data_IF_176104726394
#
_entry.id   IF_176104726394
#
_cell.length_a   1.000
_cell.length_b   1.000
_cell.length_c   1.000
_cell.angle_alpha   90.00
_cell.angle_beta   90.00
_cell.angle_gamma   90.00
#
_symmetry.space_group_name_H-M   'P 1'
#
loop_
_entity.id
_entity.type
_entity.pdbx_description
1 polymer ?
#
# COMPACT_ATOMS: atom_id res chain seq x y z
N UNK A 1 7.50 -10.85 8.87
CA UNK A 1 6.21 -12.28 8.63
C UNK A 1 7.45 -13.00 7.77
N UNK A 2 8.10 -13.21 6.33
CA UNK A 2 8.89 -13.83 6.06
C UNK A 2 9.83 -14.24 6.84
N UNK A 3 10.67 -12.90 7.44
CA UNK A 3 11.55 -13.78 8.60
C UNK A 3 11.56 -14.01 9.73
N UNK A 4 10.31 -14.07 10.07
CA UNK A 4 9.43 -14.61 11.27
C UNK A 4 9.07 -16.44 11.44
N UNK A 5 8.74 -16.57 9.81
CA UNK A 5 8.72 -17.80 9.13
C UNK A 5 9.67 -18.54 9.06
N UNK A 6 10.69 -17.66 8.72
CA UNK A 6 12.25 -18.74 8.37
C UNK A 6 12.94 -18.90 9.72
N UNK A 7 12.34 -18.35 10.94
CA UNK A 7 12.95 -18.48 12.53
C UNK A 7 12.34 -19.70 12.93
N UNK A 8 10.83 -19.50 12.67
CA UNK A 8 9.83 -20.37 13.19
C UNK A 8 10.26 -21.97 12.45
N UNK A 9 10.66 -21.98 11.47
CA UNK A 9 11.44 -23.17 10.39
C UNK A 9 12.51 -23.66 11.40
N UNK A 10 13.21 -22.78 11.33
CA UNK A 10 14.53 -23.13 12.54
C UNK A 10 14.44 -23.56 13.79
N UNK A 11 13.39 -22.84 14.56
CA UNK A 11 12.86 -23.38 15.58
C UNK A 11 12.03 -25.11 15.87
N UNK A 12 11.44 -25.48 14.28
CA UNK A 12 10.77 -26.40 14.29
C UNK A 12 11.91 -27.67 14.25
N UNK A 13 13.17 -27.03 13.42
CA UNK A 13 14.42 -27.82 13.28
C UNK A 13 15.21 -27.94 14.47
N UNK A 14 15.35 -27.38 14.97
CA UNK A 14 15.98 -27.68 16.56
C UNK A 14 14.96 -28.04 17.52
N UNK A 15 13.83 -27.78 17.45
CA UNK A 15 12.94 -28.12 18.53
C UNK A 15 12.21 -29.82 18.77
N UNK A 16 12.72 -29.72 17.13
CA UNK A 16 11.91 -31.09 16.65
C UNK A 16 10.20 -30.38 16.01
N UNK A 17 10.09 -31.43 14.62
CA UNK A 17 8.72 -30.63 14.12
C UNK A 17 7.65 -31.15 15.11
N UNK A 18 6.42 -29.92 15.07
CA UNK A 18 5.65 -29.78 15.56
C UNK A 18 5.39 -29.74 17.02
N UNK A 19 6.65 -29.20 17.77
CA UNK A 19 7.01 -29.21 19.09
C UNK A 19 6.63 -27.80 19.62
N UNK A 20 7.07 -26.39 18.76
CA UNK A 20 6.50 -25.08 18.57
C UNK A 20 5.23 -25.07 18.87
N UNK A 21 4.34 -25.77 17.69
CA UNK A 21 2.79 -25.28 17.84
C UNK A 21 2.45 -26.17 18.64
N UNK A 22 2.99 -27.04 20.04
CA UNK A 22 2.52 -27.66 21.38
C UNK A 22 2.63 -26.80 22.71
N UNK A 23 3.64 -25.74 22.47
CA UNK A 23 4.00 -24.85 23.54
C UNK A 23 2.48 -24.01 23.37
N UNK A 24 2.71 -23.16 24.54
CA UNK A 24 1.44 -22.31 24.99
C UNK A 24 1.66 -20.97 24.55
N UNK A 25 0.98 -20.30 23.94
CA UNK A 25 0.53 -18.84 23.09
C UNK A 25 1.70 -17.96 23.93
N UNK A 26 1.69 -18.04 24.91
CA UNK A 26 2.95 -16.99 25.79
C UNK A 26 4.41 -17.52 25.55
N UNK A 27 4.72 -18.70 25.79
CA UNK A 27 6.10 -18.84 25.59
C UNK A 27 6.45 -18.67 23.88
N UNK A 28 5.60 -18.84 22.84
CA UNK A 28 6.13 -18.43 21.56
C UNK A 28 6.41 -17.36 21.73
N UNK A 29 4.94 -16.40 22.36
CA UNK A 29 5.20 -14.86 21.91
C UNK A 29 6.59 -14.08 22.66
N UNK A 30 7.43 -14.97 24.01
CA UNK A 30 8.21 -14.74 24.40
C UNK A 30 9.36 -15.17 23.77
N UNK A 31 9.06 -16.34 22.68
CA UNK A 31 10.57 -16.33 21.82
C UNK A 31 10.16 -15.56 20.46
N UNK A 32 9.39 -15.11 20.32
CA UNK A 32 9.22 -14.27 19.07
C UNK A 32 9.46 -12.85 19.02
N UNK A 33 9.46 -12.24 20.70
CA UNK A 33 9.83 -11.24 21.20
C UNK A 33 11.54 -11.08 21.45
N UNK A 34 11.91 -12.30 21.80
CA UNK A 34 13.26 -12.20 22.15
C UNK A 34 13.76 -12.44 20.42
N UNK A 35 13.53 -13.31 19.54
CA UNK A 35 14.14 -13.13 18.37
C UNK A 35 13.59 -11.68 17.53
N UNK A 36 12.54 -10.70 17.77
CA UNK A 36 12.56 -9.50 17.40
C UNK A 36 13.52 -8.34 18.30
N UNK A 37 13.85 -8.40 19.49
CA UNK A 37 14.55 -7.84 20.50
C UNK A 37 16.40 -7.80 19.88
N UNK A 38 16.45 -9.13 20.38
CA UNK A 38 17.76 -9.91 20.47
C UNK A 38 18.88 -10.07 19.10
N UNK A 39 17.69 -10.72 18.56
CA UNK A 39 17.99 -11.02 17.02
C UNK A 39 18.28 -10.37 16.05
N UNK A 40 17.04 -10.31 15.46
CA UNK A 40 16.58 -9.41 14.32
C UNK A 40 16.98 -7.49 13.96
N UNK A 41 16.60 -7.17 14.91
CA UNK A 41 17.21 -5.86 15.56
C UNK A 41 18.59 -5.65 15.78
N UNK A 42 19.26 -6.41 16.01
CA UNK A 42 20.80 -6.74 16.48
C UNK A 42 22.12 -7.47 15.64
N UNK A 43 21.03 -7.99 14.56
CA UNK A 43 21.97 -8.33 14.03
C UNK A 43 22.19 -7.36 12.60
N UNK A 44 23.93 -7.62 12.37
CA UNK A 44 25.05 -6.91 11.92
C UNK A 44 25.46 -7.98 10.34
N UNK A 45 25.64 -7.79 9.23
CA UNK A 45 26.69 -8.72 8.85
C UNK A 45 28.44 -9.00 9.26
N UNK A 46 28.85 -10.19 9.86
CA UNK A 46 30.05 -9.87 10.30
C UNK A 46 30.37 -10.19 12.31
N UNK A 47 28.62 -10.17 12.50
CA UNK A 47 28.66 -10.45 14.11
C UNK A 47 28.86 -11.61 14.40
N UNK A 48 29.56 -12.20 15.09
CA UNK A 48 29.63 -13.30 15.84
C UNK A 48 28.45 -13.69 16.50
N UNK A 49 28.39 -15.39 17.42
CA UNK A 49 27.43 -15.67 17.63
C UNK A 49 26.63 -15.02 18.68
N UNK A 50 25.26 -15.16 18.36
CA UNK A 50 24.29 -14.12 19.46
C UNK A 50 23.60 -14.84 20.49
N UNK A 51 23.60 -14.62 21.82
CA UNK A 51 23.37 -14.92 22.83
C UNK A 51 22.37 -14.37 23.22
N UNK A 52 20.98 -15.34 23.44
CA UNK A 52 19.78 -14.63 23.81
C UNK A 52 19.11 -15.53 25.29
N UNK A 53 18.31 -14.45 25.61
CA UNK A 53 17.42 -14.65 26.75
C UNK A 53 16.35 -16.13 25.90
N UNK A 54 15.77 -17.44 26.79
CA UNK A 54 14.62 -18.35 25.68
C UNK A 54 14.13 -18.33 27.22
N UNK A 55 12.36 -19.23 26.75
CA UNK A 55 11.58 -19.56 27.77
C UNK A 55 11.82 -21.43 28.69
N UNK A 56 11.77 -20.84 29.68
CA UNK A 56 12.36 -22.24 30.12
C UNK A 56 11.90 -23.46 29.79
N UNK A 57 10.87 -23.18 28.70
CA UNK A 57 10.19 -24.65 28.37
C UNK A 57 10.86 -24.73 27.06
N UNK A 58 11.20 -24.08 26.11
CA UNK A 58 11.87 -24.02 24.79
C UNK A 58 13.51 -24.55 25.61
N UNK A 59 14.08 -24.09 26.48
CA UNK A 59 15.67 -24.99 27.19
C UNK A 59 15.08 -26.40 27.50
N UNK A 60 14.44 -26.73 28.18
CA UNK A 60 13.67 -27.89 28.13
C UNK A 60 13.79 -28.58 27.29
N UNK A 61 12.91 -28.45 26.25
CA UNK A 61 12.49 -29.21 24.77
C UNK A 61 13.76 -29.79 24.20
N UNK A 62 15.04 -28.18 23.70
CA UNK A 62 16.02 -28.63 23.06
C UNK A 62 17.01 -29.36 23.90
N UNK A 63 16.80 -29.08 25.07
CA UNK A 63 17.95 -30.36 25.89
C UNK A 63 17.22 -31.50 25.77
N UNK A 64 16.06 -31.80 25.83
CA UNK A 64 15.43 -33.55 25.93
C UNK A 64 15.55 -33.68 24.19
N UNK A 65 15.67 -33.04 23.34
CA UNK A 65 15.80 -33.93 21.92
C UNK A 65 17.04 -33.85 21.39
N UNK A 66 18.15 -33.00 22.17
CA UNK A 66 20.00 -33.03 21.68
C UNK A 66 20.30 -34.09 22.40
N UNK A 67 19.81 -34.69 23.77
CA UNK A 67 19.79 -35.98 23.82
C UNK A 67 19.84 -37.30 23.21
N UNK A 68 18.69 -37.07 22.58
CA UNK A 68 17.98 -38.27 21.85
C UNK A 68 18.92 -38.43 20.35
N UNK A 69 19.23 -37.35 19.83
CA UNK A 69 19.88 -37.19 18.33
C UNK A 69 21.24 -37.00 18.15
N UNK A 70 21.54 -36.29 18.87
CA UNK A 70 23.24 -35.78 18.69
C UNK A 70 24.18 -36.14 19.28
N UNK A 71 25.28 -37.22 19.36
CA UNK A 71 26.50 -37.01 20.05
C UNK A 71 27.30 -35.99 20.03
N UNK A 72 27.57 -36.16 21.01
CA UNK A 72 27.89 -34.22 21.43
C UNK A 72 28.72 -33.11 20.82
N UNK A 73 29.27 -33.55 19.74
CA UNK A 73 30.27 -32.96 18.47
C UNK A 73 30.07 -32.25 17.39
N UNK A 74 28.96 -31.87 17.17
CA UNK A 74 28.35 -31.22 15.44
C UNK A 74 27.56 -30.01 15.94
N UNK A 75 26.56 -29.99 17.34
CA UNK A 75 25.77 -28.65 17.17
C UNK A 75 26.28 -28.07 17.91
N UNK A 76 27.07 -26.23 17.44
CA UNK A 76 27.47 -25.28 17.55
C UNK A 76 26.37 -24.98 19.15
N UNK A 77 24.82 -25.24 19.14
CA UNK A 77 23.75 -24.79 19.45
C UNK A 77 23.69 -25.26 21.10
N UNK A 78 24.55 -24.18 22.18
CA UNK A 78 24.15 -24.64 23.22
C UNK A 78 23.25 -23.89 24.41
N UNK A 79 22.38 -24.53 25.00
CA UNK A 79 21.40 -23.73 26.12
C UNK A 79 21.48 -24.13 26.80
N UNK A 80 21.67 -22.82 27.89
CA UNK A 80 21.96 -22.77 28.76
C UNK A 80 20.87 -22.18 29.96
N UNK A 81 20.09 -23.02 30.68
CA UNK A 81 19.32 -22.95 31.22
C UNK A 81 18.18 -22.02 30.75
N UNK A 82 18.67 -20.64 30.88
CA UNK A 82 17.33 -19.50 30.43
C UNK A 82 18.51 -19.01 29.01
N UNK A 83 19.22 -19.22 28.45
CA UNK A 83 20.15 -18.78 27.63
C UNK A 83 20.08 -19.59 26.20
N UNK A 84 19.74 -19.04 24.73
CA UNK A 84 20.35 -20.22 24.06
C UNK A 84 22.07 -19.00 23.22
N UNK A 85 22.75 -19.68 22.51
CA UNK A 85 23.22 -19.56 21.54
C UNK A 85 23.08 -19.70 20.64
N UNK A 86 22.65 -19.01 19.67
CA UNK A 86 22.67 -18.76 18.15
C UNK A 86 23.98 -18.89 17.42
N UNK A 87 23.99 -19.89 16.62
CA UNK A 87 25.29 -19.23 16.21
C UNK A 87 25.45 -18.35 14.45
N UNK A 88 26.09 -17.85 14.44
CA UNK A 88 25.95 -16.85 13.65
C UNK A 88 25.53 -17.21 11.78
N UNK A 89 26.42 -18.23 11.54
CA UNK A 89 25.94 -18.88 10.02
C UNK A 89 24.37 -19.22 10.23
N UNK A 90 23.82 -19.80 11.15
CA UNK A 90 22.30 -19.74 11.40
C UNK A 90 21.20 -18.81 11.31
N UNK A 91 21.58 -18.15 11.85
CA UNK A 91 21.04 -16.40 11.71
C UNK A 91 21.36 -16.13 10.19
N UNK A 92 22.64 -15.93 9.86
CA UNK A 92 22.83 -15.29 8.16
C UNK A 92 21.91 -16.39 7.19
N UNK A 93 21.86 -17.84 7.50
CA UNK A 93 20.87 -18.76 6.65
C UNK A 93 19.31 -17.97 6.77
N UNK A 94 19.00 -17.86 7.53
CA UNK A 94 17.49 -17.45 7.81
C UNK A 94 17.37 -15.91 7.19
N UNK A 95 18.50 -15.05 7.01
CA UNK A 95 18.24 -13.71 6.34
C UNK A 95 18.65 -14.24 4.73
N UNK A 96 19.20 -15.20 4.48
CA UNK A 96 19.77 -15.08 3.30
C UNK A 96 18.51 -15.46 2.34
N UNK A 97 17.80 -16.97 2.68
CA UNK A 97 16.49 -17.48 2.36
C UNK A 97 15.91 -16.02 1.93
N UNK A 98 15.30 -15.18 2.77
CA UNK A 98 14.56 -14.18 2.73
C UNK A 98 14.88 -13.23 1.66
N UNK A 99 16.10 -13.40 1.84
CA UNK A 99 16.81 -12.02 0.94
C UNK A 99 16.89 -12.22 -0.18
N UNK A 100 17.10 -13.69 -0.95
CA UNK A 100 17.27 -14.34 -2.14
C UNK A 100 16.06 -14.69 -2.48
N UNK A 101 14.67 -14.34 -1.68
CA UNK A 101 13.63 -14.10 -2.08
C UNK A 101 13.17 -13.49 -2.98
N UNK A 102 13.15 -11.91 -1.70
CA UNK A 102 13.47 -10.46 -1.91
C UNK A 102 13.82 -10.32 -3.60
N UNK A 103 15.43 -10.50 -3.65
CA UNK A 103 15.79 -10.16 -4.61
C UNK A 103 15.87 -10.67 -5.88
N UNK A 104 15.01 -12.13 -5.48
CA UNK A 104 14.40 -12.82 -6.70
C UNK A 104 12.60 -12.25 -7.91
N UNK A 105 12.36 -11.65 -6.59
CA UNK A 105 11.08 -10.91 -7.30
C UNK A 105 11.47 -9.43 -7.44
N UNK A 106 12.80 -8.80 -7.06
CA UNK A 106 13.18 -7.88 -7.90
C UNK A 106 13.91 -7.57 -8.86
N UNK A 107 14.65 -9.15 -9.60
CA UNK A 107 15.46 -9.46 -10.36
C UNK A 107 14.14 -9.72 -11.64
N UNK A 108 13.04 -10.33 -11.23
CA UNK A 108 12.02 -11.02 -11.97
C UNK A 108 11.07 -8.89 -12.35
N UNK A 109 11.18 -8.56 -11.42
CA UNK A 109 10.62 -7.21 -11.59
C UNK A 109 11.57 -6.33 -12.98
N UNK A 110 13.21 -6.33 -12.66
CA UNK A 110 14.25 -5.58 -13.55
C UNK A 110 15.29 -6.37 -14.43
N UNK A 111 14.87 -7.55 -14.93
CA UNK A 111 15.53 -7.97 -15.59
C UNK A 111 15.53 -7.51 -16.85
N UNK A 112 15.63 -6.16 -17.74
CA UNK A 112 15.94 -5.19 -18.71
C UNK A 112 16.72 -4.38 -18.64
N UNK A 113 17.92 -4.31 -17.65
CA UNK A 113 18.92 -3.44 -17.42
C UNK A 113 19.97 -4.62 -17.16
N UNK A 114 21.32 -4.83 -18.02
CA UNK A 114 22.45 -5.30 -17.79
C UNK A 114 22.85 -5.34 -16.64
N UNK A 115 22.68 -5.78 -15.55
CA UNK A 115 23.05 -6.23 -14.22
C UNK A 115 23.36 -7.54 -13.45
N UNK A 116 24.00 -8.45 -14.37
CA UNK A 116 24.41 -9.78 -14.16
C UNK A 116 25.37 -9.33 -12.77
N UNK A 117 26.09 -8.59 -12.90
CA UNK A 117 27.60 -8.21 -11.81
C UNK A 117 27.21 -7.30 -10.61
N UNK A 118 25.72 -7.16 -9.96
CA UNK A 118 25.25 -6.63 -8.91
C UNK A 118 25.06 -7.90 -7.79
N UNK A 119 25.03 -8.93 -7.42
CA UNK A 119 25.65 -9.67 -6.51
C UNK A 119 26.11 -9.13 -5.52
N UNK A 120 25.17 -8.59 -4.30
CA UNK A 120 25.77 -8.49 -3.08
C UNK A 120 27.15 -7.99 -2.41
N UNK A 121 28.04 -8.33 -3.14
CA UNK A 121 29.34 -7.60 -3.00
C UNK A 121 29.39 -5.91 -3.23
N UNK A 122 28.67 -5.21 -3.85
CA UNK A 122 28.25 -4.17 -4.48
C UNK A 122 27.49 -3.35 -3.68
N UNK A 123 26.85 -3.76 -3.02
CA UNK A 123 25.53 -3.02 -1.99
C UNK A 123 26.37 -2.61 -0.68
N UNK A 124 27.23 -3.55 -0.35
CA UNK A 124 28.33 -3.69 1.09
C UNK A 124 29.44 -2.37 0.56
N UNK A 125 30.19 -2.55 -0.63
CA UNK A 125 31.16 -2.24 -1.26
C UNK A 125 30.98 -0.54 -1.34
N UNK A 126 29.60 -0.21 -1.81
CA UNK A 126 29.49 1.18 -2.02
C UNK A 126 28.97 1.88 -0.51
N UNK A 127 28.08 1.59 0.37
CA UNK A 127 28.26 1.62 1.79
C UNK A 127 29.86 2.40 2.43
N UNK A 128 31.01 2.17 1.29
CA UNK A 128 31.87 2.50 2.30
C UNK A 128 32.22 4.11 1.48
N UNK A 129 31.73 4.95 0.29
CA UNK A 129 32.13 5.92 -0.27
C UNK A 129 31.27 6.66 -0.61
N UNK A 130 30.39 6.59 0.19
CA UNK A 130 29.14 8.27 -0.36
C UNK A 130 28.16 7.98 1.06
N UNK A 131 27.91 8.91 1.81
CA UNK A 131 27.00 9.43 2.46
C UNK A 131 25.67 8.81 2.68
N UNK A 132 25.71 7.16 2.33
CA UNK A 132 24.69 6.24 3.20
C UNK A 132 24.35 6.43 4.58
N UNK A 133 25.34 6.65 5.26
CA UNK A 133 25.87 5.98 6.91
C UNK A 133 25.11 6.97 7.64
N UNK A 134 24.15 8.47 7.17
CA UNK A 134 23.98 9.13 8.06
C UNK A 134 22.50 9.29 8.18
N UNK A 135 21.70 8.76 6.84
CA UNK A 135 20.81 8.22 7.61
C UNK A 135 20.44 7.29 8.44
N UNK A 136 19.79 7.75 9.55
CA UNK A 136 19.62 6.97 10.85
C UNK A 136 18.94 5.91 10.71
N UNK A 137 19.06 4.60 11.31
CA UNK A 137 17.94 3.31 10.97
C UNK A 137 16.10 4.03 11.09
N UNK A 138 16.14 4.57 12.08
CA UNK A 138 14.99 5.35 12.66
C UNK A 138 14.81 6.01 11.29
N UNK A 139 14.96 6.64 10.48
CA UNK A 139 14.85 7.54 9.33
C UNK A 139 13.94 6.42 8.26
N UNK A 140 14.73 5.44 7.61
CA UNK A 140 14.01 3.95 7.25
C UNK A 140 12.67 3.64 7.58
N UNK A 141 11.92 3.35 8.75
CA UNK A 141 11.28 3.04 9.18
C UNK A 141 10.12 4.00 9.42
N UNK A 142 10.70 5.21 9.62
CA UNK A 142 9.66 6.75 9.31
C UNK A 142 9.83 7.00 7.80
N UNK A 143 9.94 6.32 7.33
CA UNK A 143 10.37 6.79 5.60
C UNK A 143 8.68 6.69 4.90
N UNK A 144 7.86 5.81 5.21
CA UNK A 144 6.86 6.06 4.67
C UNK A 144 5.79 6.91 5.38
N UNK A 145 5.33 6.96 6.61
CA UNK A 145 4.75 7.93 7.46
C UNK A 145 5.21 9.03 7.27
N UNK A 146 6.53 9.20 7.13
CA UNK A 146 7.09 10.88 6.61
C UNK A 146 6.61 11.26 5.14
N UNK A 147 7.03 10.46 4.28
CA UNK A 147 6.09 10.96 3.01
C UNK A 147 4.83 10.70 2.33
N UNK A 148 3.92 9.66 3.50
CA UNK A 148 2.86 10.30 3.91
C UNK A 148 2.61 11.53 4.07
N UNK A 149 2.69 11.91 5.14
CA UNK A 149 2.89 12.81 6.35
C UNK A 149 3.06 14.22 5.15
N UNK A 150 4.26 14.21 4.23
CA UNK A 150 4.22 15.31 3.70
C UNK A 150 3.60 15.34 2.08
N UNK A 151 3.33 14.24 1.98
CA UNK A 151 1.79 14.00 0.60
C UNK A 151 1.13 15.15 1.23
N UNK A 152 0.18 14.60 2.53
CA UNK A 152 -1.12 14.91 2.87
C UNK A 152 -0.72 16.33 3.31
N UNK A 153 0.19 17.40 3.66
CA UNK A 153 0.73 18.56 3.57
C UNK A 153 0.17 19.54 2.13
N UNK A 154 0.85 18.81 1.62
CA UNK A 154 0.36 19.45 -0.09
C UNK A 154 -0.92 19.79 -0.08
N UNK A 155 -1.97 19.19 0.72
CA UNK A 155 -3.43 19.27 0.53
C UNK A 155 -4.08 20.29 1.37
N UNK A 156 -3.21 20.80 2.01
CA UNK A 156 -3.06 21.63 2.95
C UNK A 156 -2.56 22.63 3.05
N UNK A 157 -2.25 23.66 2.07
CA UNK A 157 -1.82 24.84 1.52
C UNK A 157 -2.98 25.66 0.93
N UNK A 158 -3.72 26.58 2.23
CA UNK A 158 -4.43 27.31 1.94
C UNK A 158 -3.34 28.42 0.45
N UNK A 159 -4.24 29.06 0.01
CA UNK A 159 -3.69 29.91 -0.79
C UNK A 159 -2.65 31.16 -0.41
N UNK A 160 -2.90 31.05 0.92
CA UNK A 160 -2.28 32.64 1.67
C UNK A 160 -0.55 32.37 2.46
N UNK A 161 -0.58 30.94 2.03
CA UNK A 161 1.11 31.13 3.05
C UNK A 161 2.19 30.67 2.15
N UNK A 162 2.40 30.96 0.70
CA UNK A 162 3.48 30.96 -0.41
C UNK A 162 3.50 28.80 -0.49
N UNK A 163 3.87 28.76 -1.65
CA UNK A 163 4.43 27.60 -2.19
C UNK A 163 5.32 27.09 -0.96
N UNK A 164 5.09 26.81 -0.18
CA UNK A 164 5.76 25.40 0.89
C UNK A 164 6.29 24.74 -0.66
N UNK A 165 8.04 24.61 -0.65
CA UNK A 165 8.47 23.80 -2.01
C UNK A 165 8.56 22.29 -1.29
N UNK A 166 7.72 21.61 -0.94
CA UNK A 166 7.90 20.10 -1.00
C UNK A 166 8.18 19.13 -2.06
N UNK A 167 9.08 18.58 -2.08
CA UNK A 167 9.36 18.08 -3.21
C UNK A 167 8.28 16.85 -4.25
N UNK A 168 7.82 17.18 -4.95
CA UNK A 168 6.98 16.59 -5.73
C UNK A 168 6.76 15.51 -6.34
N UNK A 169 6.17 14.44 -6.23
CA UNK A 169 6.45 13.29 -7.56
C UNK A 169 5.88 13.58 -8.78
N UNK A 170 6.31 13.61 -9.55
CA UNK A 170 5.79 14.04 -10.85
C UNK A 170 5.42 12.75 -11.77
N UNK A 171 5.67 11.83 -11.72
CA UNK A 171 5.82 10.98 -12.20
C UNK A 171 5.95 9.64 -11.52
N UNK A 172 5.45 8.41 -12.32
CA UNK A 172 5.46 7.42 -11.26
C UNK A 172 5.89 6.18 -12.52
N UNK A 173 5.99 5.22 -11.99
CA UNK A 173 6.48 4.10 -12.52
C UNK A 173 5.15 3.01 -12.76
N UNK A 174 4.35 2.58 -13.90
CA UNK A 174 3.59 1.58 -13.58
C UNK A 174 3.87 0.17 -13.38
N UNK A 175 2.91 -0.44 -12.58
CA UNK A 175 3.13 -1.91 -12.30
C UNK A 175 2.82 -3.19 -13.42
N UNK A 176 2.01 -2.34 -13.92
CA UNK A 176 0.97 -3.37 -15.12
C UNK A 176 0.93 -2.39 -16.48
N UNK A 177 0.70 -2.87 -17.31
CA UNK A 177 0.34 -2.65 -18.67
C UNK A 177 -1.33 -2.20 -18.68
N UNK A 178 -1.54 -1.15 -19.44
CA UNK A 178 -3.28 -0.71 -19.40
C UNK A 178 -3.42 -0.36 -20.99
N UNK A 179 -4.19 -1.01 -21.29
CA UNK A 179 -5.20 -0.63 -22.71
C UNK A 179 -6.63 -1.34 -22.94
N UNK A 180 -7.59 -0.69 -24.37
CA UNK A 180 -7.86 -1.48 -24.79
C UNK A 180 -7.83 -2.30 -25.77
N UNK A 181 -9.04 -2.67 -26.44
CA UNK A 181 -8.95 -4.18 -27.48
C UNK A 181 -9.17 -3.04 -29.04
N UNK A 182 -8.54 -3.24 -29.64
CA UNK A 182 -8.84 -2.38 -30.86
C UNK A 182 -9.12 -3.22 -32.45
N UNK A 183 -9.96 -3.15 -33.45
CA UNK A 183 -9.55 -3.64 -34.49
C UNK A 183 -8.99 -3.25 -35.72
N UNK A 184 -8.21 -3.93 -35.82
CA UNK A 184 -7.16 -3.82 -37.14
C UNK A 184 -7.97 -4.60 -38.27
N UNK A 185 -7.00 -4.09 -39.43
CA UNK A 185 -7.35 -4.35 -40.84
C UNK A 185 -6.90 -6.22 -40.91
N UNK A 186 -7.20 -7.06 -41.35
CA UNK A 186 -6.51 -8.26 -41.56
C UNK A 186 -5.94 -8.71 -42.81
N UNK A 187 -4.65 -8.92 -41.73
CA UNK A 187 -3.50 -9.13 -42.62
C UNK A 187 -3.24 -10.24 -42.10
N UNK A 188 -2.88 -11.09 -43.22
CA UNK A 188 -2.42 -12.79 -42.79
C UNK A 188 -1.30 -13.35 -42.58
N UNK A 189 -0.58 -12.19 -42.69
CA UNK A 189 1.10 -12.52 -42.28
C UNK A 189 1.36 -12.14 -40.87
N UNK A 190 0.11 -11.59 -40.02
CA UNK A 190 0.49 -11.01 -39.05
C UNK A 190 -0.32 -11.37 -38.02
N UNK A 191 -1.71 -12.00 -38.61
CA UNK A 191 -2.91 -12.36 -37.78
C UNK A 191 -2.72 -13.66 -37.40
N UNK A 192 -3.96 -14.32 -36.53
CA UNK A 192 -3.81 -15.87 -36.39
C UNK A 192 -5.44 -16.19 -37.27
N UNK A 193 -5.85 -17.04 -37.84
CA UNK A 193 -6.89 -17.18 -38.47
C UNK A 193 -8.08 -17.33 -37.30
N UNK A 194 -7.34 -17.79 -35.91
CA UNK A 194 -8.42 -17.40 -34.67
C UNK A 194 -9.00 -16.05 -34.90
N UNK A 195 -8.03 -14.94 -34.72
CA UNK A 195 -8.51 -13.80 -35.19
C UNK A 195 -9.63 -12.97 -35.34
N UNK A 196 -9.33 -13.51 -36.95
CA UNK A 196 -9.92 -12.90 -38.46
C UNK A 196 -11.90 -13.26 -38.06
N UNK A 197 -12.32 -12.30 -38.32
CA UNK A 197 -13.92 -12.08 -38.64
C UNK A 197 -14.19 -11.02 -39.32
N UNK A 198 -15.49 -11.23 -39.78
CA UNK A 198 -15.80 -10.27 -41.00
C UNK A 198 -16.38 -8.73 -40.16
N UNK A 199 -15.93 -7.67 -40.70
CA UNK A 199 -16.50 -6.63 -40.26
C UNK A 199 -18.16 -6.40 -40.41
N UNK A 200 -18.95 -6.75 -39.58
CA UNK A 200 -19.93 -6.37 -39.99
C UNK A 200 -20.42 -6.50 -40.98
N UNK A 201 -21.85 -6.57 -41.69
CA UNK A 201 -22.35 -6.46 -42.93
C UNK A 201 -21.64 -5.26 -44.15
N UNK A 202 -21.25 -4.11 -43.25
CA UNK A 202 -21.51 -3.25 -43.82
C UNK A 202 -19.95 -2.84 -44.67
N UNK A 203 -18.88 -3.64 -44.49
CA UNK A 203 -17.78 -2.68 -44.84
C UNK A 203 -17.01 -3.88 -45.69
N UNK A 204 -17.76 -4.91 -45.66
CA UNK A 204 -17.14 -6.31 -46.47
C UNK A 204 -15.30 -6.37 -46.53
N UNK A 205 -15.03 -6.35 -45.44
CA UNK A 205 -13.74 -6.08 -44.59
C UNK A 205 -13.38 -7.45 -43.55
N UNK A 206 -12.49 -7.99 -43.68
CA UNK A 206 -11.88 -8.93 -42.81
C UNK A 206 -11.27 -8.00 -41.69
N UNK A 207 -11.32 -8.27 -40.20
CA UNK A 207 -10.82 -7.42 -39.42
C UNK A 207 -9.96 -8.68 -38.90
N UNK A 208 -8.90 -8.26 -37.79
CA UNK A 208 -8.31 -9.14 -37.03
C UNK A 208 -8.99 -8.09 -35.41
N UNK A 209 -9.68 -8.95 -34.79
CA UNK A 209 -10.35 -8.81 -33.06
C UNK A 209 -9.38 -9.37 -33.04
N UNK A 210 -9.61 -8.90 -30.92
CA UNK A 210 -8.69 -9.19 -29.88
C UNK A 210 -7.23 -8.53 -29.70
N UNK A 211 -6.86 -7.33 -30.41
CA UNK A 211 -5.76 -6.71 -30.73
C UNK A 211 -5.89 -5.63 -29.79
N UNK A 212 -4.19 -5.81 -29.29
CA UNK A 212 -3.97 -4.74 -27.90
C UNK A 212 -3.18 -3.34 -28.44
N UNK A 213 -3.26 -2.48 -28.14
CA UNK A 213 -2.43 -1.43 -28.58
C UNK A 213 -1.78 -0.60 -27.17
N UNK A 214 -0.94 -1.18 -25.99
CA UNK A 214 -0.91 -0.92 -25.01
C UNK A 214 -0.44 0.91 -25.10
N UNK A 215 -1.77 1.55 -24.22
CA UNK A 215 -1.07 3.13 -23.75
C UNK A 215 -0.18 3.19 -22.86
N UNK A 216 0.11 2.04 -22.05
CA UNK A 216 0.90 2.25 -20.75
C UNK A 216 1.63 0.75 -20.57
N UNK A 217 2.56 1.04 -20.83
CA UNK A 217 3.72 -0.52 -20.67
C UNK A 217 4.13 -0.51 -19.32
N UNK A 218 4.27 -1.63 -18.59
CA UNK A 218 4.40 -1.68 -17.19
C UNK A 218 6.31 -1.34 -17.63
N UNK A 219 6.55 -0.89 -16.31
CA UNK A 219 7.56 -0.19 -16.25
C UNK A 219 7.95 1.19 -17.05
N UNK A 220 6.87 1.52 -17.51
CA UNK A 220 6.68 3.31 -18.41
C UNK A 220 6.36 4.22 -17.41
N UNK A 221 7.21 5.77 -17.65
CA UNK A 221 6.83 6.29 -16.81
C UNK A 221 5.74 7.15 -17.36
N UNK A 222 4.51 7.30 -15.97
CA UNK A 222 3.51 8.18 -16.81
C UNK A 222 3.33 9.23 -15.59
N UNK A 223 3.21 10.74 -16.52
CA UNK A 223 3.60 12.12 -15.64
C UNK A 223 2.19 12.28 -15.05
N UNK A 224 1.68 13.22 -14.25
CA UNK A 224 0.48 13.98 -13.47
C UNK A 224 0.43 14.95 -14.36
N UNK A 225 1.49 15.03 -15.15
CA UNK A 225 1.03 16.96 -15.43
C UNK A 225 0.86 16.53 -17.39
N UNK A 226 1.59 15.33 -17.81
CA UNK A 226 1.27 14.72 -19.46
C UNK A 226 0.29 13.66 -19.41
N UNK A 227 -0.89 13.41 -19.29
CA UNK A 227 -1.47 12.56 -19.14
C UNK A 227 -1.25 11.75 -20.43
N UNK A 228 -1.36 10.54 -20.35
CA UNK A 228 -1.63 9.52 -22.08
C UNK A 228 -2.53 9.92 -22.61
N UNK A 229 -2.78 10.11 -23.84
CA UNK A 229 -3.91 10.19 -24.73
C UNK A 229 -3.77 9.23 -26.24
N UNK A 230 -4.88 9.13 -26.63
CA UNK A 230 -5.02 8.02 -27.63
C UNK A 230 -6.67 8.68 -28.03
N UNK A 231 -6.31 8.41 -29.57
CA UNK A 231 -7.90 8.76 -30.45
C UNK A 231 -7.72 7.84 -31.01
N UNK A 232 -8.93 7.69 -30.98
CA UNK A 232 -10.47 6.36 -31.82
C UNK A 232 -11.33 6.97 -32.19
N UNK A 233 -11.89 5.40 -32.78
CA UNK A 233 -13.11 6.52 -33.88
C UNK A 233 -13.94 5.13 -33.86
N UNK A 234 -15.21 5.19 -33.53
CA UNK A 234 -16.20 4.05 -33.31
C UNK A 234 -17.26 4.28 -34.46
N UNK A 235 -17.67 3.58 -35.53
CA UNK A 235 -18.39 3.47 -36.37
C UNK A 235 -19.96 2.53 -35.87
N UNK A 236 -21.09 3.40 -36.08
CA UNK A 236 -22.02 2.33 -35.74
C UNK A 236 -23.42 3.16 -36.66
N UNK A 237 -23.81 1.93 -36.81
CA UNK A 237 -25.82 2.05 -37.63
C UNK A 237 -26.23 3.06 -37.41
N UNK A 238 -26.66 4.40 -37.62
CA UNK A 238 -27.70 5.25 -37.38
C UNK A 238 -28.87 4.67 -36.27
N UNK A 239 -28.99 3.62 -36.59
CA UNK A 239 -30.44 3.24 -35.70
C UNK A 239 -29.73 3.00 -34.33
N UNK A 240 -28.27 2.76 -33.83
CA UNK A 240 -28.05 2.39 -32.81
C UNK A 240 -27.97 3.12 -31.87
N UNK A 241 -28.39 2.64 -30.50
CA UNK A 241 -28.27 3.86 -29.10
C UNK A 241 -27.42 4.52 -29.34
N UNK A 242 -26.97 6.09 -28.78
CA UNK A 242 -25.90 7.22 -28.40
C UNK A 242 -25.03 6.71 -27.58
N UNK A 243 -25.08 5.56 -26.59
CA UNK A 243 -24.32 4.66 -25.73
C UNK A 243 -23.53 4.49 -26.36
N UNK A 244 -22.07 4.25 -26.09
CA UNK A 244 -20.60 3.91 -26.27
C UNK A 244 -20.05 3.45 -24.65
N UNK A 245 -19.49 2.21 -25.06
CA UNK A 245 -18.78 1.17 -23.75
C UNK A 245 -17.67 1.67 -24.26
N UNK A 246 -16.38 1.37 -23.69
CA UNK A 246 -14.94 0.69 -23.80
C UNK A 246 -14.77 0.21 -22.69
N UNK A 247 -14.20 -1.00 -23.08
CA UNK A 247 -13.33 -2.13 -21.61
C UNK A 247 -11.83 -1.15 -21.67
N UNK A 248 -11.52 -1.36 -20.75
CA UNK A 248 -10.30 -1.27 -20.28
C UNK A 248 -9.78 -2.36 -19.86
N UNK A 249 -8.60 -2.99 -20.03
CA UNK A 249 -7.66 -4.08 -19.91
C UNK A 249 -6.63 -3.97 -19.30
N UNK A 250 -6.01 -4.73 -18.47
CA UNK A 250 -4.65 -4.42 -17.72
C UNK A 250 -4.11 -6.21 -18.03
N UNK A 251 -2.82 -6.04 -17.73
CA UNK A 251 -2.09 -7.15 -18.16
C UNK A 251 -0.54 -6.89 -17.29
N UNK A 252 -0.08 -8.17 -16.32
CA UNK A 252 0.60 -8.24 -15.17
C UNK A 252 1.87 -8.90 -16.19
N UNK A 253 2.02 -9.72 -17.09
CA UNK A 253 2.51 -10.48 -18.02
C UNK A 253 4.10 -9.41 -18.41
N UNK A 254 5.32 -9.65 -18.11
CA UNK A 254 6.43 -8.74 -18.70
C UNK A 254 6.67 -8.22 -19.99
N UNK A 255 6.00 -9.00 -20.92
CA UNK A 255 6.36 -8.60 -22.04
C UNK A 255 4.50 -8.28 -22.25
N UNK A 256 4.26 -6.85 -23.09
CA UNK A 256 2.71 -6.88 -23.42
C UNK A 256 2.21 -7.42 -24.71
N UNK A 257 0.98 -8.68 -24.57
CA UNK A 257 1.10 -8.87 -25.15
C UNK A 257 0.29 -8.40 -26.96
N UNK A 258 0.66 -8.51 -27.83
CA UNK A 258 0.05 -8.06 -29.18
C UNK A 258 -1.78 -8.16 -29.36
N UNK A 259 -2.25 -9.23 -28.68
CA UNK A 259 -3.55 -9.95 -28.65
C UNK A 259 -4.19 -9.96 -27.47
N UNK A 260 -5.34 -10.33 -26.98
CA UNK A 260 -5.76 -10.49 -25.80
C UNK A 260 -5.25 -12.23 -25.76
N UNK A 261 -4.53 -12.32 -24.31
CA UNK A 261 -4.49 -13.56 -23.93
C UNK A 261 -5.09 -14.04 -22.90
N UNK A 262 -5.18 -14.95 -21.74
CA UNK A 262 -5.59 -15.13 -20.77
C UNK A 262 -5.20 -14.28 -19.89
N UNK A 263 -4.14 -13.47 -19.99
CA UNK A 263 -3.31 -12.97 -18.93
C UNK A 263 -3.56 -11.49 -18.73
N UNK A 264 -4.13 -11.45 -19.94
CA UNK A 264 -4.84 -10.04 -19.83
C UNK A 264 -6.55 -10.01 -19.31
N UNK A 265 -6.31 -9.20 -18.08
CA UNK A 265 -7.78 -9.38 -17.59
C UNK A 265 -8.44 -7.93 -17.82
N UNK A 266 -9.91 -8.03 -17.92
CA UNK A 266 -10.96 -6.83 -17.60
C UNK A 266 -10.51 -5.80 -16.63
N UNK A 267 -10.25 -4.96 -16.31
CA UNK A 267 -10.13 -4.17 -15.01
C UNK A 267 -11.37 -2.88 -14.95
N UNK A 268 -12.07 -2.57 -15.86
CA UNK A 268 -13.14 -1.76 -15.81
C UNK A 268 -13.85 -1.52 -17.08
N UNK A 269 -14.94 -0.57 -17.12
CA UNK A 269 -15.83 -0.11 -18.30
C UNK A 269 -16.02 1.80 -18.31
N UNK A 270 -15.73 2.18 -19.38
CA UNK A 270 -15.87 3.09 -19.37
C UNK A 270 -17.70 3.39 -20.68
N UNK A 271 -18.65 4.15 -20.31
CA UNK A 271 -19.36 4.31 -20.32
C UNK A 271 -19.98 5.74 -20.76
N UNK A 272 -20.11 6.39 -22.09
CA UNK A 272 -19.99 7.68 -22.69
C UNK A 272 -21.29 7.62 -23.33
N UNK A 273 -21.86 9.16 -23.98
CA UNK A 273 -22.79 9.26 -24.98
C UNK A 273 -21.88 10.07 -26.06
N UNK A 274 -22.00 9.80 -27.25
CA UNK A 274 -22.07 10.78 -27.90
C UNK A 274 -23.07 11.84 -28.85
N UNK A 275 -23.41 12.60 -28.91
CA UNK A 275 -24.57 13.44 -29.82
C UNK A 275 -24.22 13.79 -31.06
N UNK A 276 -25.36 14.10 -32.07
CA UNK A 276 -25.51 13.96 -33.13
C UNK A 276 -24.28 15.26 -33.66
N UNK A 277 -24.24 16.42 -32.65
CA UNK A 277 -23.11 17.37 -33.47
C UNK A 277 -21.56 16.63 -32.78
N UNK A 278 -21.26 15.41 -31.99
CA UNK A 278 -20.44 15.27 -31.72
C UNK A 278 -19.92 14.25 -32.71
N UNK A 279 -20.66 13.66 -33.61
CA UNK A 279 -20.71 12.20 -34.90
C UNK A 279 -20.80 13.11 -36.46
N UNK A 280 -19.81 12.43 -36.97
CA UNK A 280 -20.00 12.62 -38.48
C UNK A 280 -21.16 11.41 -39.03
N UNK A 281 -21.81 11.83 -40.23
CA UNK A 281 -22.43 10.69 -41.08
C UNK A 281 -21.84 10.47 -42.45
N UNK A 282 -21.39 9.19 -42.47
CA UNK A 282 -21.46 8.47 -43.84
C UNK A 282 -22.13 8.13 -44.31
N UNK A 283 -22.29 7.44 -45.80
CA UNK A 283 -22.87 6.65 -46.01
C UNK A 283 -21.58 5.33 -46.36
N UNK A 284 -21.92 4.28 -45.70
CA UNK A 284 -21.10 3.09 -46.52
C UNK A 284 -21.50 2.56 -47.78
N UNK A 285 -20.97 1.13 -48.21
CA UNK A 285 -20.80 0.38 -49.46
C UNK A 285 -21.85 0.50 -50.11
N UNK A 286 -22.82 0.32 -49.13
CA UNK A 286 -24.32 -0.76 -49.26
C UNK A 286 -25.05 0.56 -49.45
N UNK A 287 -24.96 2.06 -48.92
CA UNK A 287 -25.55 3.06 -48.90
C UNK A 287 -26.53 3.26 -47.40
N UNK A 288 -25.80 2.36 -46.47
CA UNK A 288 -26.36 2.56 -44.96
C UNK A 288 -25.78 4.01 -44.39
N UNK A 289 -26.53 4.80 -43.89
CA UNK A 289 -25.74 5.87 -43.18
C UNK A 289 -25.07 5.64 -41.74
N UNK A 290 -23.97 5.83 -41.49
CA UNK A 290 -23.07 5.14 -40.17
C UNK A 290 -22.84 6.41 -39.87
N UNK A 291 -22.75 6.45 -38.49
CA UNK A 291 -22.71 7.45 -37.04
C UNK A 291 -20.72 7.54 -36.83
N UNK A 292 -19.98 8.43 -37.27
CA UNK A 292 -18.94 8.04 -37.03
C UNK A 292 -18.51 9.60 -35.44
N UNK A 293 -18.11 8.43 -34.72
CA UNK A 293 -17.64 9.47 -33.71
C UNK A 293 -16.27 8.96 -32.91
N UNK A 294 -15.41 10.27 -33.35
CA UNK A 294 -13.98 10.19 -32.90
C UNK A 294 -14.21 10.49 -31.32
N UNK A 295 -13.27 9.64 -30.78
CA UNK A 295 -13.04 10.21 -29.56
C UNK A 295 -11.90 10.05 -29.09
N UNK A 296 -11.24 10.98 -28.01
CA UNK A 296 -9.80 10.80 -27.17
C UNK A 296 -9.85 10.00 -25.75
N UNK A 297 -9.51 9.29 -25.61
CA UNK A 297 -9.16 8.46 -24.26
C UNK A 297 -7.69 8.62 -23.49
N UNK A 298 -7.80 9.63 -21.95
CA UNK A 298 -6.80 9.74 -21.77
C UNK A 298 -6.44 9.32 -20.48
N UNK A 299 -5.47 8.74 -19.96
CA UNK A 299 -5.36 8.30 -19.38
C UNK A 299 -4.39 9.26 -17.78
N UNK A 300 -4.55 9.05 -16.85
CA UNK A 300 -3.97 10.46 -16.01
C UNK A 300 -3.85 9.53 -14.78
N UNK A 301 -2.42 9.27 -14.46
CA UNK A 301 -2.16 9.05 -12.48
C UNK A 301 -2.36 9.88 -11.60
N UNK A 302 -3.48 9.37 -10.71
CA UNK A 302 -3.84 10.26 -9.59
C UNK A 302 -3.22 10.22 -8.17
N UNK A 303 -1.65 8.88 -8.25
CA UNK A 303 -1.58 8.72 -7.60
C UNK A 303 -1.35 7.34 -6.37
N UNK A 304 -0.76 6.92 -5.50
CA UNK A 304 -0.64 5.59 -4.75
C UNK A 304 -1.48 4.27 -5.68
N UNK A 305 -1.31 4.22 -6.92
CA UNK A 305 -1.45 3.51 -7.85
C UNK A 305 -3.23 3.23 -7.99
N UNK A 306 -3.70 4.42 -8.31
CA UNK A 306 -4.73 4.84 -9.09
C UNK A 306 -4.47 5.53 -10.19
N UNK A 307 -5.24 5.30 -11.30
CA UNK A 307 -5.09 5.89 -12.81
C UNK A 307 -6.64 5.69 -12.97
N UNK A 308 -7.12 7.38 -13.11
CA UNK A 308 -7.86 7.93 -14.55
C UNK A 308 -7.93 7.57 -15.70
N UNK A 309 -9.19 7.00 -16.09
CA UNK A 309 -9.67 7.18 -17.78
C UNK A 309 -10.64 8.13 -18.14
N UNK A 310 -10.26 9.07 -18.74
CA UNK A 310 -10.95 9.72 -19.06
C UNK A 310 -11.73 9.81 -20.76
N UNK A 311 -13.11 10.20 -21.11
CA UNK A 311 -13.33 10.16 -22.14
C UNK A 311 -13.53 11.36 -22.70
N UNK A 312 -12.90 12.28 -24.06
CA UNK A 312 -13.00 13.35 -24.60
C UNK A 312 -13.51 13.18 -26.02
N UNK A 313 -14.37 14.12 -26.57
CA UNK A 313 -14.60 14.23 -27.56
C UNK A 313 -15.21 15.38 -27.88
N UNK A 314 -14.12 15.67 -28.83
CA UNK A 314 -13.88 17.59 -29.57
C UNK A 314 -13.32 18.14 -28.37
N UNK A 315 -12.22 17.13 -27.30
CA UNK A 315 -11.90 18.32 -26.17
C UNK A 315 -12.53 18.52 -25.29
N UNK A 316 -14.00 18.23 -25.28
CA UNK A 316 -15.13 18.02 -23.97
C UNK A 316 -15.21 16.25 -23.42
N UNK A 317 -14.60 16.99 -21.71
CA UNK A 317 -15.04 15.20 -21.10
C UNK A 317 -16.44 14.96 -21.49
N UNK A 318 -16.55 13.63 -21.48
CA UNK A 318 -17.77 12.78 -21.40
C UNK A 318 -17.77 11.78 -20.59
N UNK A 319 -16.82 11.22 -19.95
CA UNK A 319 -16.83 9.78 -19.00
C UNK A 319 -15.56 10.10 -18.61
N UNK A 320 -15.83 10.08 -17.11
CA UNK A 320 -14.64 9.63 -16.77
C UNK A 320 -14.73 8.63 -15.39
N UNK A 321 -13.45 7.14 -15.27
CA UNK A 321 -13.54 6.47 -14.35
C UNK A 321 -12.36 6.72 -13.63
N UNK A 322 -12.27 5.51 -12.48
CA UNK A 322 -10.89 5.81 -11.49
C UNK A 322 -11.21 3.89 -11.51
N UNK A 323 -9.97 3.85 -11.84
CA UNK A 323 -8.94 2.01 -11.06
C UNK A 323 -8.60 2.49 -10.56
N UNK A 324 -8.82 1.75 -9.26
CA UNK A 324 -7.69 1.51 -8.14
C UNK A 324 -7.11 0.03 -8.74
N UNK A 325 -5.72 0.20 -8.77
CA UNK A 325 -4.77 -1.00 -9.29
C UNK A 325 -5.13 -1.70 -7.86
N UNK A 326 -5.51 -3.08 -8.37
CA UNK A 326 -5.46 -3.91 -7.22
C UNK A 326 -3.89 -4.13 -6.71
N UNK A 327 -3.40 -3.60 -6.26
CA UNK A 327 -2.14 -3.86 -5.50
C UNK A 327 -2.70 -5.83 -5.01
N UNK A 328 -2.45 -6.71 -5.27
CA UNK A 328 -3.26 -8.13 -5.10
C UNK A 328 -2.90 -8.27 -3.63
N UNK A 329 -4.33 -8.25 -3.27
CA UNK A 329 -4.23 -9.07 -2.43
C UNK A 329 -4.45 -10.71 -2.58
N UNK A 330 -3.73 -10.97 -3.51
CA UNK A 330 -3.92 -12.60 -3.66
C UNK A 330 -3.05 -13.39 -2.70
N UNK A 331 -2.21 -13.16 -2.12
CA UNK A 331 -1.70 -13.87 -0.80
C UNK A 331 -3.04 -14.31 0.35
N UNK A 332 -4.06 -13.93 0.24
CA UNK A 332 -5.25 -13.95 1.17
C UNK A 332 -5.72 -15.50 0.34
N UNK A 333 -5.87 -15.57 -0.91
CA UNK A 333 -6.49 -16.97 -1.55
C UNK A 333 -5.53 -18.12 -1.54
N UNK A 334 -4.29 -18.17 -0.84
CA UNK A 334 -3.52 -19.43 -0.88
C UNK A 334 -3.22 -19.77 0.54
N UNK A 335 -3.71 -19.21 1.59
CA UNK A 335 -3.26 -19.20 2.73
C UNK A 335 -4.74 -20.02 3.43
N UNK A 336 -4.57 -21.01 3.87
CA UNK A 336 -5.19 -21.42 4.63
C UNK A 336 -6.85 -21.20 4.87
N UNK A 337 -8.29 -21.88 4.37
CA UNK A 337 -9.85 -21.51 5.17
C UNK A 337 -9.66 -21.54 6.31
N UNK A 338 -9.16 -21.77 7.55
CA UNK A 338 -10.00 -21.56 8.36
C UNK A 338 -9.30 -20.44 9.48
N UNK A 339 -9.73 -19.42 9.72
CA UNK A 339 -9.60 -18.46 10.83
C UNK A 339 -9.75 -17.03 10.59
N UNK A 340 -11.17 -16.97 11.09
CA UNK A 340 -11.54 -15.42 10.70
C UNK A 340 -11.36 -15.08 12.14
N UNK A 341 -10.63 -14.31 13.00
CA UNK A 341 -10.54 -13.90 14.14
C UNK A 341 -10.17 -12.27 13.85
N UNK A 342 -11.39 -11.26 13.91
CA UNK A 342 -10.79 -9.86 13.58
C UNK A 342 -11.06 -9.29 15.28
N UNK A 343 -9.69 -8.67 15.99
CA UNK A 343 -9.74 -7.71 16.85
C UNK A 343 -9.01 -6.74 16.26
N UNK A 344 -10.00 -5.28 16.88
CA UNK A 344 -9.08 -4.14 16.48
C UNK A 344 -9.75 -3.65 18.27
N UNK A 345 -8.31 -3.01 18.47
CA UNK A 345 -7.90 -2.48 19.72
C UNK A 345 -8.18 -0.83 19.43
N UNK A 346 -9.01 -0.14 19.83
CA UNK A 346 -9.13 0.80 20.06
C UNK A 346 -8.17 1.72 21.34
N UNK A 347 -7.11 2.66 20.90
CA UNK A 347 -6.39 3.38 21.97
C UNK A 347 -6.40 4.63 21.79
N UNK A 348 -6.99 5.68 22.71
CA UNK A 348 -6.89 7.19 22.86
C UNK A 348 -6.06 7.40 23.76
N UNK A 349 -4.70 7.68 23.16
CA UNK A 349 -3.76 8.77 24.16
C UNK A 349 -3.82 10.43 24.27
N UNK A 350 -4.37 10.58 25.49
CA UNK A 350 -3.96 12.14 25.93
C UNK A 350 -2.78 12.64 26.50
N UNK A 351 -2.21 13.54 25.49
CA UNK A 351 -0.96 13.74 25.75
C UNK A 351 -1.35 14.94 26.68
N UNK A 352 0.01 15.50 26.83
CA UNK A 352 -0.08 16.74 28.40
C UNK A 352 -0.19 18.22 27.18
N UNK A 353 -1.76 18.36 28.03
CA UNK A 353 -1.67 20.17 27.42
C UNK A 353 -0.86 21.02 28.72
N UNK A 354 0.25 21.90 27.62
CA UNK A 354 1.10 22.79 28.32
C UNK A 354 0.26 24.07 28.12
N UNK A 355 -0.46 24.40 29.11
CA UNK A 355 -1.16 25.56 29.17
C UNK A 355 -0.10 26.99 29.28
N UNK A 356 0.48 27.97 28.24
CA UNK A 356 1.08 29.01 28.52
C UNK A 356 0.52 29.52 28.72
N UNK A 357 0.73 30.58 30.37
CA UNK A 357 -0.10 31.73 30.65
C UNK A 357 0.98 32.76 30.20
N UNK A 358 0.18 33.73 29.54
CA UNK A 358 0.88 34.83 28.85
C UNK A 358 0.64 36.21 30.48
N UNK A 359 1.49 36.50 31.27
CA UNK A 359 1.08 37.35 31.90
C UNK A 359 1.47 38.54 31.27
N UNK A 360 0.74 39.03 30.76
CA UNK A 360 0.91 40.81 30.20
C UNK A 360 0.55 41.73 31.23
N UNK A 361 1.55 41.71 32.70
CA UNK A 361 1.34 42.59 33.30
C UNK A 361 3.10 43.18 33.82
N UNK A 362 3.27 44.70 33.48
CA UNK A 362 4.23 45.25 33.58
C UNK A 362 4.49 45.29 35.19
N UNK A 363 5.31 44.58 35.74
CA UNK A 363 5.83 45.00 37.21
C UNK A 363 7.46 45.57 37.20
N UNK A 364 7.60 46.71 37.74
CA UNK A 364 9.01 47.21 37.51
C UNK A 364 9.40 47.14 39.31
N UNK A 365 10.34 45.94 39.53
CA UNK A 365 11.39 45.94 40.78
C UNK A 365 12.12 44.98 40.38
N UNK A 366 13.44 44.81 40.81
CA UNK A 366 14.36 44.49 40.56
C UNK A 366 14.38 42.97 41.46
N UNK A 367 15.92 42.16 41.37
CA UNK A 367 16.16 40.36 41.30
C UNK A 367 15.70 39.82 43.05
N UNK A 368 14.85 38.93 43.00
CA UNK A 368 15.53 38.18 44.27
C UNK A 368 15.61 36.95 43.69
N UNK A 369 16.91 36.13 44.05
CA UNK A 369 16.82 34.93 43.63
C UNK A 369 16.66 33.76 44.61
N UNK A 370 15.74 32.93 44.22
CA UNK A 370 15.67 31.46 45.33
C UNK A 370 13.85 31.01 44.85
N UNK A 371 14.02 30.39 43.49
CA UNK A 371 12.51 29.46 43.70
C UNK A 371 13.23 28.26 42.62
N UNK A 372 13.34 27.22 43.59
CA UNK A 372 13.55 25.91 43.30
C UNK A 372 12.30 25.38 42.15
N UNK A 373 12.38 25.26 41.27
CA UNK A 373 11.12 24.25 40.10
C UNK A 373 11.19 22.79 40.73
N UNK A 374 10.57 22.34 41.27
CA UNK A 374 10.07 20.85 41.17
C UNK A 374 9.74 20.59 39.72
N UNK A 375 10.26 19.69 39.58
CA UNK A 375 9.39 19.25 38.25
C UNK A 375 8.59 17.80 38.37
N UNK A 376 7.41 17.96 38.92
CA UNK A 376 6.16 16.98 38.77
C UNK A 376 6.08 16.05 37.58
N UNK A 377 7.01 14.87 37.35
CA UNK A 377 6.41 13.93 36.46
C UNK A 377 4.91 13.39 36.60
N UNK A 378 3.98 13.61 35.91
CA UNK A 378 3.16 13.38 35.39
C UNK A 378 2.84 12.14 34.61
N UNK A 379 1.83 11.04 35.12
CA UNK A 379 1.82 10.09 34.26
C UNK A 379 0.57 9.67 33.61
N UNK A 380 0.93 9.94 31.84
CA UNK A 380 -0.17 9.89 31.07
C UNK A 380 -1.41 8.89 31.25
N UNK A 381 -3.10 8.42 31.23
CA UNK A 381 -3.33 7.78 31.62
C UNK A 381 -4.14 7.16 29.93
N UNK A 382 -3.80 5.67 30.25
CA UNK A 382 -4.27 5.44 28.76
C UNK A 382 -5.71 4.14 29.06
N UNK A 383 -6.41 4.32 28.33
CA UNK A 383 -8.16 3.87 28.60
C UNK A 383 -8.00 2.97 27.42
N UNK A 384 -8.25 1.37 27.82
CA UNK A 384 -8.82 0.23 26.51
C UNK A 384 -9.73 -0.38 27.19
N UNK A 385 -10.86 -0.52 25.63
CA UNK A 385 -11.69 -1.26 25.60
C UNK A 385 -12.40 -2.22 24.61
N UNK A 386 -12.22 -3.68 25.25
CA UNK A 386 -11.97 -4.71 24.03
C UNK A 386 -14.04 -5.25 23.98
N UNK A 387 -14.39 -5.20 22.45
CA UNK A 387 -15.68 -5.98 21.98
C UNK A 387 -15.52 -6.51 20.65
N UNK A 388 -16.85 -7.23 20.32
CA UNK A 388 -17.19 -7.24 18.22
C UNK A 388 -17.85 -7.03 18.27
N UNK A 389 -18.13 -5.98 16.68
CA UNK A 389 -18.65 -5.47 15.92
C UNK A 389 -19.73 -5.95 15.53
N UNK A 390 -21.40 -5.40 15.22
CA UNK A 390 -22.26 -5.39 14.29
C UNK A 390 -22.50 -4.15 13.28
N UNK A 391 -23.24 -4.01 12.39
CA UNK A 391 -22.98 -2.93 11.71
C UNK A 391 -24.35 -2.29 11.89
N UNK A 392 -24.92 -2.17 12.85
CA UNK A 392 -26.37 -1.02 12.88
C UNK A 392 -25.90 -0.75 14.38
N UNK A 393 -25.12 -0.79 15.24
CA UNK A 393 -24.74 -0.34 16.76
C UNK A 393 -23.95 0.61 16.70
N UNK A 394 -23.26 1.35 15.18
CA UNK A 394 -22.00 2.23 15.31
C UNK A 394 -22.65 3.72 15.86
N UNK A 395 -23.69 4.58 15.93
CA UNK A 395 -24.53 5.84 16.01
C UNK A 395 -24.56 5.91 17.50
N UNK A 396 -25.32 4.72 17.87
CA UNK A 396 -25.92 4.79 19.57
C UNK A 396 -24.39 4.99 20.40
N UNK A 397 -23.43 3.14 19.95
CA UNK A 397 -22.63 3.34 20.89
C UNK A 397 -21.55 4.62 20.96
N UNK A 398 -21.24 5.41 19.76
CA UNK A 398 -20.38 6.75 19.56
C UNK A 398 -20.77 7.75 20.62
N UNK A 399 -22.77 8.16 20.32
CA UNK A 399 -23.08 8.79 21.35
C UNK A 399 -22.32 8.49 22.49
N UNK A 400 -23.01 7.18 23.36
CA UNK A 400 -23.04 6.78 24.62
C UNK A 400 -21.11 6.87 25.18
N UNK A 401 -20.18 6.42 24.46
CA UNK A 401 -18.86 6.76 24.43
C UNK A 401 -18.55 8.14 24.55
N UNK A 402 -18.99 9.11 24.03
CA UNK A 402 -19.14 10.28 23.93
C UNK A 402 -19.25 11.10 25.45
N UNK A 403 -20.64 10.26 25.94
CA UNK A 403 -21.05 11.15 27.13
C UNK A 403 -20.76 10.40 28.23
N UNK A 404 -20.43 9.18 28.13
CA UNK A 404 -19.24 8.82 29.43
C UNK A 404 -18.11 9.49 29.73
N UNK A 405 -17.32 9.55 28.30
CA UNK A 405 -15.90 10.44 28.43
C UNK A 405 -16.11 11.82 28.64
N UNK A 406 -17.39 12.70 28.38
CA UNK A 406 -17.55 13.67 29.03
C UNK A 406 -17.78 13.63 30.54
N UNK A 407 -18.59 12.81 31.37
CA UNK A 407 -18.95 13.12 32.84
C UNK A 407 -17.59 12.40 33.36
N UNK A 408 -16.45 11.75 32.78
CA UNK A 408 -15.36 11.05 33.04
C UNK A 408 -14.42 12.47 33.65
N UNK A 409 -14.31 13.44 32.38
CA UNK A 409 -13.85 14.42 32.16
C UNK A 409 -13.98 15.61 33.46
N UNK A 410 -15.35 15.81 33.27
CA UNK A 410 -16.18 16.69 34.03
C UNK A 410 -15.53 16.18 35.81
N UNK A 411 -16.01 14.94 36.16
CA UNK A 411 -16.26 14.68 37.51
C UNK A 411 -14.26 14.09 37.63
N UNK A 412 -13.36 13.74 36.89
CA UNK A 412 -12.28 13.49 37.78
C UNK A 412 -11.22 14.71 37.72
N UNK A 413 -11.65 15.61 36.42
CA UNK A 413 -10.68 17.12 36.14
C UNK A 413 -11.65 18.39 36.23
N UNK A 414 -12.92 18.73 36.60
CA UNK A 414 -13.73 19.47 36.84
C UNK A 414 -13.67 20.68 35.54
N UNK A 415 -13.65 19.50 34.66
CA UNK A 415 -13.60 20.67 32.84
C UNK A 415 -15.10 20.42 32.76
N UNK A 416 -15.54 21.54 33.35
CA UNK A 416 -17.48 22.21 32.95
C UNK A 416 -17.51 22.42 31.58
N UNK A 417 -16.28 22.97 30.64
CA UNK A 417 -17.11 23.74 29.45
C UNK A 417 -16.25 23.60 28.51
N UNK A 418 -16.73 22.40 27.78
CA UNK A 418 -16.04 21.43 26.80
C UNK A 418 -17.14 22.00 25.26
N UNK A 419 -16.70 23.28 24.99
CA UNK A 419 -17.10 24.17 24.09
C UNK A 419 -16.16 24.34 23.09
N UNK A 420 -15.05 24.35 23.40
CA UNK A 420 -14.20 24.26 22.84
C UNK A 420 -12.92 23.24 22.89
N UNK A 421 -13.46 22.16 23.20
CA UNK A 421 -13.05 20.98 22.72
C UNK A 421 -13.64 20.09 21.40
N UNK A 422 -12.98 20.59 20.56
CA UNK A 422 -12.77 19.80 19.16
C UNK A 422 -12.56 18.11 19.37
N UNK A 423 -13.07 17.54 18.66
CA UNK A 423 -12.56 16.26 18.89
C UNK A 423 -11.85 16.23 17.97
N UNK A 424 -10.69 16.15 17.67
CA UNK A 424 -9.67 15.53 16.76
C UNK A 424 -9.36 14.40 16.24
N UNK A 425 -10.95 14.45 15.28
CA UNK A 425 -10.98 12.80 15.07
C UNK A 425 -9.81 12.41 13.88
N UNK A 426 -9.10 11.31 14.46
CA UNK A 426 -8.13 10.26 13.96
C UNK A 426 -9.25 9.32 13.00
N UNK A 427 -9.66 9.84 11.87
CA UNK A 427 -10.53 8.76 10.79
C UNK A 427 -9.29 8.73 9.84
N UNK A 428 -9.74 7.33 9.48
CA UNK A 428 -9.25 6.80 8.14
C UNK A 428 -9.96 5.57 7.66
N UNK A 429 -10.79 5.89 6.48
CA UNK A 429 -11.35 5.48 5.19
C UNK A 429 -12.62 4.85 5.92
N UNK A 430 -13.69 5.01 5.42
CA UNK A 430 -14.87 4.67 4.47
C UNK A 430 -14.84 5.26 3.36
N UNK A 431 -14.97 4.62 2.03
CA UNK A 431 -15.25 5.01 0.71
C UNK A 431 -16.56 5.30 0.58
N UNK A 432 -16.56 6.97 -0.28
CA UNK A 432 -17.33 7.33 -0.41
C UNK A 432 -17.11 8.65 -0.94
N UNK A 433 -17.37 9.80 -1.96
CA UNK A 433 -18.27 11.12 -2.21
C UNK A 433 -18.00 12.28 -1.34
N UNK A 434 -17.15 12.73 -2.23
CA UNK A 434 -17.38 14.60 -1.35
C UNK A 434 -18.38 15.10 -0.77
N UNK A 435 -18.11 15.67 0.42
CA UNK A 435 -19.54 16.20 0.75
C UNK A 435 -19.06 18.31 0.75
N UNK A 436 -19.66 19.03 -0.20
CA UNK A 436 -19.89 20.56 0.29
C UNK A 436 -20.43 20.68 1.43
N UNK A 437 -19.96 21.54 2.04
CA UNK A 437 -20.49 22.67 3.17
C UNK A 437 -20.77 23.88 2.46
N UNK A 438 -22.06 24.11 2.11
CA UNK A 438 -22.62 25.41 2.08
C UNK A 438 -23.48 25.98 3.68
N UNK A 439 -22.39 27.36 3.27
CA UNK A 439 -22.60 28.32 4.49
C UNK A 439 -23.88 28.96 4.21
N UNK A 440 -25.04 28.88 5.03
CA UNK A 440 -26.31 30.44 5.25
C UNK A 440 -25.50 31.29 6.08
N UNK A 441 -25.43 32.56 5.76
CA UNK A 441 -25.35 33.41 5.95
C UNK A 441 -26.68 34.15 5.39
N UNK A 442 -27.55 34.58 6.66
CA UNK A 442 -28.54 35.69 7.00
C UNK A 442 -29.81 35.32 7.61
N UNK A 443 -29.50 36.06 8.91
CA UNK A 443 -30.19 36.32 9.39
C UNK A 443 -29.98 36.54 11.11
#
# INVERSE_FOLDING_TARGET
MLLDEGFRNYLEIVLGKGKLSKMSTTTQDQLFQTWEIYLKRQYHYGRGDITAPIPEQVAKAINSWNKKFFTREASGTQATRDTMRFPAKDIQQIFHDVMDDILDLGVLARRDRDYTNLRFKRVSQHQHKGSLSNLTLFARWASISQGAAMKSMKHCNNASDGPLAFPTVYSYITRVHYDMLYKEAWDAAKHTEEDRRQHGAAQDKDVARDQMQWYVKKGGGVSMSDPVEMSWMIEQPESTNESYSIIMYECDSRVAPTHKTSDVRECNTITFTATDKDTIFRNDHHGQRLRVSHFGVRMALLGMGRVDFATYINGRLQAKTSVSTNLRREWRNQALPHLEVSYTQLTATVGPTSYGYRDDAISPYGPNPERTNSIGTDTGTTYSLESAFDKNSDLEYIRAFAQQLAQDLESKHGISDLSNVTPVSAWHLSSHGTMWTASPRDS
#
